data_IF_777762735035
#
_entry.id   IF_777762735035
#
_cell.length_a   1.000
_cell.length_b   1.000
_cell.length_c   1.000
_cell.angle_alpha   90.00
_cell.angle_beta   90.00
_cell.angle_gamma   90.00
#
_symmetry.space_group_name_H-M   'P 1'
#
loop_
_entity.id
_entity.type
_entity.pdbx_description
1 polymer ?
#
# COMPACT_ATOMS: atom_id res chain seq x y z
N UNK A 1 -59.89 -49.51 61.06
CA UNK A 1 -59.38 -50.77 60.29
C UNK A 1 -59.72 -50.85 58.84
N UNK A 2 -59.01 -50.52 58.23
CA UNK A 2 -58.43 -51.16 56.83
C UNK A 2 -57.24 -50.79 56.13
N UNK A 3 -55.68 -51.34 56.59
CA UNK A 3 -54.61 -51.27 55.76
C UNK A 3 -54.91 -51.46 54.10
N UNK A 4 -54.53 -51.14 53.15
CA UNK A 4 -53.76 -51.60 51.66
C UNK A 4 -52.90 -49.97 51.14
N UNK A 5 -51.79 -50.24 50.60
CA UNK A 5 -50.89 -49.56 50.07
C UNK A 5 -50.63 -50.26 48.80
N UNK A 6 -49.82 -50.44 47.67
CA UNK A 6 -49.51 -48.80 46.94
C UNK A 6 -49.42 -48.85 45.45
N UNK A 7 -48.87 -48.14 44.81
CA UNK A 7 -48.40 -48.50 43.24
C UNK A 7 -48.27 -47.29 42.67
N UNK A 8 -47.72 -46.33 42.06
CA UNK A 8 -46.38 -46.25 40.96
C UNK A 8 -47.70 -45.25 39.96
N UNK A 9 -46.55 -44.28 39.21
CA UNK A 9 -46.11 -43.96 38.11
C UNK A 9 -44.46 -42.66 38.38
N UNK A 10 -43.74 -42.74 38.00
CA UNK A 10 -42.22 -42.22 37.38
C UNK A 10 -42.27 -41.30 36.80
N UNK A 11 -42.65 -40.03 37.00
CA UNK A 11 -41.35 -39.39 36.22
C UNK A 11 -40.74 -37.89 36.78
N UNK A 12 -39.63 -38.00 37.20
CA UNK A 12 -38.20 -37.28 36.67
C UNK A 12 -38.78 -34.88 36.98
N UNK A 13 -37.89 -34.75 37.85
CA UNK A 13 -37.72 -33.59 37.90
C UNK A 13 -36.50 -33.45 37.08
N UNK A 14 -36.24 -32.11 36.35
CA UNK A 14 -35.48 -30.72 36.79
C UNK A 14 -35.66 -29.22 37.06
N UNK A 15 -35.40 -28.51 37.98
CA UNK A 15 -34.78 -27.98 38.21
C UNK A 15 -34.28 -26.50 36.80
N UNK A 16 -35.39 -25.70 36.75
CA UNK A 16 -34.71 -24.50 36.06
C UNK A 16 -33.86 -23.59 36.70
N UNK A 17 -32.40 -23.85 37.12
CA UNK A 17 -31.89 -22.84 37.71
C UNK A 17 -31.83 -21.64 36.68
N UNK A 18 -32.11 -20.74 36.32
CA UNK A 18 -31.73 -19.57 34.80
C UNK A 18 -30.69 -18.95 35.24
N UNK A 19 -29.30 -19.52 35.06
CA UNK A 19 -28.37 -18.95 35.19
C UNK A 19 -28.09 -17.68 34.03
N UNK A 20 -27.91 -16.99 34.66
CA UNK A 20 -27.63 -15.42 33.53
C UNK A 20 -26.08 -15.58 32.98
N UNK A 21 -25.93 -16.50 32.19
CA UNK A 21 -24.95 -16.58 31.38
C UNK A 21 -24.52 -14.87 31.08
N UNK A 22 -23.48 -14.10 31.69
CA UNK A 22 -22.79 -12.94 31.70
C UNK A 22 -22.16 -13.38 30.23
N UNK A 23 -22.29 -13.26 29.28
CA UNK A 23 -21.87 -13.14 27.94
C UNK A 23 -20.71 -12.47 27.76
N UNK A 24 -19.39 -12.75 28.44
CA UNK A 24 -17.86 -12.32 27.85
C UNK A 24 -17.66 -11.99 26.79
N UNK A 25 -18.25 -11.47 25.73
CA UNK A 25 -17.67 -11.25 24.46
C UNK A 25 -16.65 -10.13 24.60
N UNK A 26 -15.09 -10.82 24.75
CA UNK A 26 -14.41 -9.70 24.71
C UNK A 26 -14.56 -9.03 23.60
N UNK A 27 -14.78 -8.13 23.79
CA UNK A 27 -14.33 -7.25 22.66
C UNK A 27 -13.01 -6.57 22.55
N UNK A 28 -12.39 -7.19 22.57
CA UNK A 28 -10.99 -6.92 21.70
C UNK A 28 -11.25 -5.72 21.05
N UNK A 29 -10.94 -4.62 21.79
CA UNK A 29 -10.31 -3.12 21.75
C UNK A 29 -8.99 -2.61 21.00
N UNK A 30 -9.50 -2.68 19.98
CA UNK A 30 -8.07 -1.61 19.15
C UNK A 30 -8.52 -2.21 18.08
N UNK A 31 -8.86 -0.68 17.60
CA UNK A 31 -9.04 0.40 16.74
C UNK A 31 -7.48 0.71 16.80
N UNK A 32 -6.29 0.26 16.48
CA UNK A 32 -5.17 0.43 16.14
C UNK A 32 -5.26 0.75 14.70
N UNK A 33 -4.86 1.95 14.67
CA UNK A 33 -4.49 2.34 12.89
C UNK A 33 -3.45 1.87 12.68
N UNK A 34 -3.59 1.10 11.75
CA UNK A 34 -2.60 0.09 11.29
C UNK A 34 -1.80 0.57 10.59
N UNK A 35 -1.04 1.60 10.83
CA UNK A 35 0.14 2.80 10.94
C UNK A 35 0.86 3.03 11.37
N UNK A 36 2.25 3.28 11.61
CA UNK A 36 2.65 3.62 12.37
C UNK A 36 3.58 5.15 11.85
N UNK A 37 3.43 6.51 12.55
CA UNK A 37 4.39 7.26 11.76
C UNK A 37 5.81 7.57 12.14
N UNK A 38 6.39 7.64 11.21
CA UNK A 38 7.61 8.18 11.11
C UNK A 38 8.12 9.60 10.95
N UNK A 39 9.02 9.67 11.79
CA UNK A 39 9.26 11.45 11.95
C UNK A 39 10.16 11.81 10.50
N UNK A 40 9.58 12.75 9.99
CA UNK A 40 10.03 13.79 8.36
C UNK A 40 9.15 14.25 7.93
N UNK A 41 9.47 14.92 6.66
CA UNK A 41 8.11 15.02 5.79
C UNK A 41 8.71 14.85 4.27
N UNK A 42 7.58 14.44 3.82
CA UNK A 42 7.95 13.80 2.07
C UNK A 42 6.83 14.49 1.72
N UNK A 43 6.91 14.53 0.30
CA UNK A 43 5.63 14.70 -1.00
C UNK A 43 5.14 13.80 -1.44
N UNK A 44 6.39 13.15 -1.74
CA UNK A 44 6.24 11.43 -2.66
C UNK A 44 7.21 10.38 -1.56
N UNK A 45 6.69 8.88 -1.77
CA UNK A 45 7.76 7.87 -1.67
C UNK A 45 7.07 6.71 -2.54
N UNK A 46 8.29 6.13 -2.69
CA UNK A 46 8.86 4.98 -2.92
C UNK A 46 9.48 3.49 -2.19
N UNK A 47 8.69 2.74 -1.97
CA UNK A 47 8.93 1.40 -1.35
C UNK A 47 9.61 0.22 -2.28
N UNK A 48 10.82 -0.12 -2.34
CA UNK A 48 11.06 -1.63 -3.65
C UNK A 48 11.14 -2.84 -2.64
N UNK A 49 11.76 -2.70 -0.93
CA UNK A 49 11.35 -3.25 0.01
C UNK A 49 11.54 -3.04 0.87
N UNK A 50 11.45 -3.13 2.45
CA UNK A 50 11.69 -2.96 3.48
C UNK A 50 13.67 -2.15 3.68
N UNK A 51 14.13 -2.71 3.11
CA UNK A 51 14.75 -1.63 2.85
C UNK A 51 16.00 -0.87 1.81
N UNK A 52 14.55 -0.89 1.13
CA UNK A 52 14.88 0.40 0.05
C UNK A 52 13.90 0.71 -0.37
N UNK A 53 13.33 2.27 0.90
CA UNK A 53 12.71 2.74 0.73
C UNK A 53 13.04 4.02 0.75
N UNK A 54 12.68 4.93 -0.65
CA UNK A 54 13.12 6.49 -1.00
C UNK A 54 11.61 7.55 -1.13
N UNK A 55 12.26 8.70 -0.62
CA UNK A 55 11.46 9.99 -1.18
C UNK A 55 12.12 11.16 -1.59
N UNK A 56 11.18 12.10 -1.38
CA UNK A 56 11.50 13.25 -1.54
C UNK A 56 10.52 14.35 -1.47
N UNK A 57 10.73 15.03 -1.00
CA UNK A 57 10.36 16.11 0.14
C UNK A 57 9.98 16.98 -0.68
N UNK A 58 9.32 18.42 -0.34
CA UNK A 58 8.43 19.70 -1.14
C UNK A 58 9.47 20.45 -1.76
N UNK A 59 10.76 20.64 -1.19
CA UNK A 59 11.88 21.49 -1.97
C UNK A 59 12.87 20.47 -2.80
N UNK A 60 12.17 19.50 -3.13
CA UNK A 60 13.31 18.29 -3.85
C UNK A 60 13.84 17.72 -3.67
N UNK A 61 14.67 17.95 -2.21
CA UNK A 61 15.44 17.15 -1.21
C UNK A 61 15.14 15.46 -1.55
N UNK A 62 15.97 14.74 -1.64
CA UNK A 62 16.15 13.08 -1.70
C UNK A 62 16.18 12.60 -0.52
N UNK A 63 15.80 11.76 0.18
CA UNK A 63 15.41 10.93 1.36
C UNK A 63 15.64 9.67 0.97
N UNK A 64 16.76 8.44 1.72
CA UNK A 64 16.43 7.31 1.77
C UNK A 64 16.08 6.79 3.24
N UNK A 65 15.61 5.84 3.37
CA UNK A 65 15.04 4.97 4.92
C UNK A 65 16.35 4.14 4.89
N UNK A 66 17.05 4.22 6.49
CA UNK A 66 18.31 4.18 6.93
C UNK A 66 17.82 2.62 7.48
N UNK A 67 16.37 2.24 7.96
CA UNK A 67 16.20 1.00 8.97
C UNK A 67 15.75 1.12 10.02
N UNK A 68 16.36 3.02 10.50
CA UNK A 68 16.31 2.69 12.20
C UNK A 68 15.11 4.06 12.07
N UNK A 69 13.97 3.58 12.63
CA UNK A 69 12.42 4.65 13.22
C UNK A 69 13.43 5.90 13.59
N UNK A 70 14.34 5.82 15.23
CA UNK A 70 15.17 6.68 15.50
C UNK A 70 15.42 8.00 14.98
N UNK A 71 15.64 7.03 13.95
CA UNK A 71 16.99 8.10 12.80
C UNK A 71 16.68 7.77 11.30
N UNK A 72 15.48 7.96 10.52
CA UNK A 72 14.33 7.29 9.64
C UNK A 72 15.41 7.53 8.25
N UNK A 73 15.84 8.84 8.38
CA UNK A 73 16.34 9.44 7.05
C UNK A 73 17.82 10.04 6.54
N UNK A 74 17.90 9.27 5.78
CA UNK A 74 19.38 9.56 5.56
C UNK A 74 19.30 10.98 4.20
N UNK A 75 19.63 12.19 4.01
CA UNK A 75 19.52 12.45 2.71
C UNK A 75 20.30 12.73 1.95
N UNK A 76 20.13 12.19 0.97
CA UNK A 76 20.80 11.76 -0.45
C UNK A 76 21.03 13.26 -1.28
N UNK A 77 22.37 13.54 -1.44
CA UNK A 77 22.59 14.70 -2.68
C UNK A 77 21.79 14.46 -3.71
N UNK A 78 20.79 15.79 -4.17
CA UNK A 78 20.38 15.93 -5.68
C UNK A 78 18.67 16.44 -5.86
N UNK A 79 18.33 16.68 -6.51
CA UNK A 79 16.96 17.69 -6.43
C UNK A 79 16.40 16.65 -7.51
N UNK A 80 14.91 15.78 -6.45
CA UNK A 80 14.08 15.38 -7.67
C UNK A 80 12.81 15.51 -6.99
N UNK A 81 12.01 15.34 -7.97
CA UNK A 81 10.07 15.99 -7.76
C UNK A 81 9.77 14.55 -7.89
N UNK A 82 10.46 13.32 -8.40
CA UNK A 82 9.58 11.89 -7.99
C UNK A 82 10.89 11.17 -8.02
N UNK A 83 10.24 9.98 -7.56
CA UNK A 83 11.17 8.78 -6.90
C UNK A 83 10.73 7.66 -6.96
N UNK A 84 11.34 6.27 -7.66
CA UNK A 84 11.23 4.76 -7.53
C UNK A 84 12.16 4.03 -7.34
N UNK A 85 11.46 3.57 -6.72
CA UNK A 85 12.60 1.71 -5.94
C UNK A 85 12.42 0.63 -6.17
N UNK A 86 13.11 -0.35 -6.91
CA UNK A 86 12.93 -1.58 -7.43
C UNK A 86 13.33 -2.63 -6.12
N UNK A 87 12.69 -3.69 -5.70
CA UNK A 87 13.33 -4.51 -4.60
C UNK A 87 14.64 -4.98 -5.06
N UNK A 88 15.20 -5.21 -5.97
CA UNK A 88 16.37 -5.45 -6.53
C UNK A 88 17.65 -4.56 -5.76
N UNK A 89 16.95 -3.08 -5.46
CA UNK A 89 17.75 -2.00 -5.03
C UNK A 89 18.06 -1.00 -6.16
N UNK A 90 17.75 -1.23 -7.00
CA UNK A 90 17.40 -0.27 -8.25
C UNK A 90 16.41 0.92 -7.95
N UNK A 91 17.23 2.15 -7.62
CA UNK A 91 16.55 3.76 -7.49
C UNK A 91 16.52 4.74 -9.33
N UNK A 92 15.50 4.97 -9.51
CA UNK A 92 15.50 6.48 -10.21
C UNK A 92 14.69 6.95 -10.12
N UNK A 93 15.19 8.45 -10.90
CA UNK A 93 14.41 9.53 -10.58
C UNK A 93 14.19 10.44 -11.25
N UNK A 94 13.00 11.87 -11.33
CA UNK A 94 12.65 13.01 -11.73
C UNK A 94 13.41 14.34 -11.19
N UNK A 95 13.66 14.91 -12.11
CA UNK A 95 13.95 16.80 -11.61
C UNK A 95 12.89 16.81 -11.93
N UNK A 96 12.90 18.25 -11.76
CA UNK A 96 11.54 19.35 -12.10
C UNK A 96 11.57 20.01 -13.19
N UNK A 97 12.92 19.90 -13.60
CA UNK A 97 12.86 20.13 -15.23
C UNK A 97 12.76 18.71 -16.52
N UNK A 98 12.52 17.33 -15.52
CA UNK A 98 11.93 16.32 -16.34
C UNK A 98 13.08 15.52 -16.62
N UNK A 99 14.88 16.24 -15.85
CA UNK A 99 15.68 15.49 -16.58
C UNK A 99 15.41 13.81 -15.34
N UNK A 100 15.99 12.68 -16.38
CA UNK A 100 15.81 11.13 -15.73
C UNK A 100 17.21 11.11 -15.20
N UNK A 101 17.28 10.46 -13.90
CA UNK A 101 18.36 10.06 -13.17
C UNK A 101 18.32 8.71 -12.80
N UNK A 102 19.90 7.70 -12.51
CA UNK A 102 19.60 6.94 -12.10
C UNK A 102 20.70 7.12 -10.75
N UNK A 103 20.31 6.04 -9.93
CA UNK A 103 21.21 6.17 -8.74
C UNK A 103 22.43 5.08 -8.63
N UNK A 104 23.61 5.43 -8.72
CA UNK A 104 25.06 4.90 -8.52
C UNK A 104 25.18 3.59 -7.72
N UNK A 105 24.73 3.81 -6.30
CA UNK A 105 25.08 2.99 -5.10
C UNK A 105 26.20 4.00 -4.39
N UNK A 106 26.68 4.84 -4.42
CA UNK A 106 27.49 5.29 -4.50
C UNK A 106 27.24 6.59 -3.93
N UNK A 107 27.15 7.12 -2.70
CA UNK A 107 26.38 8.86 -1.57
C UNK A 107 27.28 9.97 -2.31
N UNK A 108 28.86 9.46 -2.73
CA UNK A 108 29.71 10.79 -2.83
C UNK A 108 29.40 10.86 -4.07
N UNK A 109 28.93 10.48 -5.36
CA UNK A 109 28.42 10.11 -6.51
C UNK A 109 27.26 9.79 -7.25
N UNK A 110 25.75 10.07 -6.32
CA UNK A 110 25.12 9.07 -6.33
C UNK A 110 23.81 8.92 -7.55
N UNK A 111 24.51 9.89 -8.75
CA UNK A 111 23.24 10.31 -9.93
C UNK A 111 24.25 10.11 -11.20
N UNK A 112 23.81 9.45 -11.77
CA UNK A 112 23.98 9.13 -13.08
C UNK A 112 22.72 10.01 -14.19
N UNK A 113 23.09 10.78 -15.05
CA UNK A 113 22.14 11.22 -15.82
C UNK A 113 21.51 10.71 -17.04
N UNK A 114 20.29 9.95 -17.41
CA UNK A 114 19.94 9.11 -18.61
C UNK A 114 19.45 9.99 -19.79
N UNK A 115 19.73 9.76 -21.06
CA UNK A 115 18.98 10.53 -21.65
C UNK A 115 17.73 10.71 -21.98
N UNK A 116 16.44 11.12 -21.97
CA UNK A 116 15.13 11.76 -21.70
C UNK A 116 14.93 12.64 -21.46
N UNK A 117 13.60 12.42 -21.13
CA UNK A 117 12.80 13.68 -20.57
C UNK A 117 11.39 12.73 -19.84
N UNK A 118 11.25 12.43 -18.58
CA UNK A 118 9.73 12.33 -18.07
C UNK A 118 9.17 12.55 -17.17
N UNK A 119 7.75 12.87 -16.73
CA UNK A 119 6.82 13.75 -15.96
C UNK A 119 6.86 12.59 -14.75
N UNK A 120 7.27 10.85 -14.52
CA UNK A 120 7.06 10.56 -13.15
C UNK A 120 7.51 9.09 -13.60
N UNK A 121 8.55 8.99 -12.66
CA UNK A 121 9.21 7.23 -13.21
C UNK A 121 8.24 6.21 -12.42
N UNK A 122 7.67 4.81 -12.68
CA UNK A 122 7.36 3.53 -12.41
C UNK A 122 8.34 2.73 -12.46
N UNK A 123 8.99 1.90 -11.43
CA UNK A 123 9.84 0.94 -11.93
C UNK A 123 9.47 -0.66 -12.30
N UNK A 124 9.16 -0.51 -13.49
CA UNK A 124 8.82 -2.38 -14.22
C UNK A 124 8.42 -1.79 -15.83
N UNK A 125 8.87 -2.91 -16.79
CA UNK A 125 8.72 -2.92 -17.99
C UNK A 125 7.63 -1.85 -19.02
N UNK A 126 8.58 -1.84 -19.60
CA UNK A 126 7.80 -1.16 -20.89
C UNK A 126 6.88 -1.69 -21.80
N UNK A 127 5.77 -1.05 -22.10
CA UNK A 127 4.87 -1.36 -23.46
C UNK A 127 4.03 -0.12 -23.46
N UNK A 128 3.23 0.08 -24.57
CA UNK A 128 2.60 1.07 -25.06
C UNK A 128 1.36 0.99 -23.81
N UNK A 129 0.03 1.54 -23.79
CA UNK A 129 -1.03 2.16 -23.09
C UNK A 129 -1.82 3.21 -23.67
N UNK A 130 -3.20 2.25 -23.57
CA UNK A 130 -4.21 2.92 -24.25
C UNK A 130 -5.17 3.87 -23.09
N UNK A 131 -5.30 4.85 -23.59
CA UNK A 131 -5.73 5.87 -22.64
C UNK A 131 -4.99 6.64 -22.09
N UNK A 132 -4.57 7.69 -21.66
CA UNK A 132 -3.60 8.92 -20.74
C UNK A 132 -3.42 8.31 -19.48
N UNK A 133 -2.60 6.90 -18.93
CA UNK A 133 -2.51 6.83 -17.60
C UNK A 133 -1.69 8.66 -16.88
N UNK A 134 -2.23 8.87 -16.09
CA UNK A 134 -1.46 9.67 -15.08
C UNK A 134 -0.49 9.31 -14.16
N UNK A 135 -0.78 7.60 -13.78
CA UNK A 135 0.23 7.08 -12.76
C UNK A 135 0.11 5.81 -13.36
N UNK A 136 1.40 5.07 -12.72
CA UNK A 136 1.51 3.51 -13.74
C UNK A 136 2.51 3.38 -12.07
N UNK A 137 2.04 2.12 -11.75
CA UNK A 137 2.65 1.11 -11.08
C UNK A 137 3.41 -0.18 -11.39
N UNK A 138 4.45 -0.69 -11.14
CA UNK A 138 4.72 -1.92 -11.64
C UNK A 138 5.56 -2.88 -10.54
N UNK A 139 5.04 -3.94 -10.36
CA UNK A 139 5.80 -5.03 -9.11
C UNK A 139 6.75 -5.47 -9.65
N UNK A 140 7.80 -6.42 -8.74
CA UNK A 140 9.14 -6.98 -9.05
C UNK A 140 8.79 -8.14 -10.14
N UNK A 141 7.42 -8.91 -10.27
CA UNK A 141 7.09 -9.82 -10.16
C UNK A 141 6.29 -9.80 -12.14
N UNK A 142 6.61 -8.41 -12.81
CA UNK A 142 5.77 -7.89 -13.87
C UNK A 142 4.09 -7.83 -13.87
N UNK A 143 4.37 -7.75 -12.26
CA UNK A 143 2.70 -7.09 -12.77
C UNK A 143 2.26 -5.33 -12.70
N UNK A 144 1.73 -5.10 -13.42
CA UNK A 144 1.91 -4.19 -14.02
C UNK A 144 0.26 -3.23 -13.80
N UNK A 145 -0.05 -2.04 -13.50
CA UNK A 145 -1.20 -1.54 -13.16
C UNK A 145 -1.06 0.02 -13.00
N UNK A 146 -2.01 0.62 -13.66
CA UNK A 146 -2.10 2.58 -13.85
C UNK A 146 -3.45 2.47 -13.52
N UNK A 147 -3.59 3.82 -13.66
CA UNK A 147 -4.86 4.72 -12.97
C UNK A 147 -5.06 6.24 -14.31
N UNK A 148 -6.09 6.46 -14.81
CA UNK A 148 -5.80 7.57 -15.68
C UNK A 148 -6.52 8.90 -15.05
N UNK A 149 -6.82 9.85 -16.16
CA UNK A 149 -6.83 11.56 -15.81
C UNK A 149 -7.89 11.56 -14.95
N UNK A 150 -9.19 10.18 -15.18
CA UNK A 150 -10.40 10.39 -14.44
C UNK A 150 -10.60 9.33 -13.77
N UNK A 151 -9.24 8.47 -12.61
CA UNK A 151 -9.32 7.65 -12.14
C UNK A 151 -9.71 6.21 -12.24
N UNK A 152 -10.08 6.22 -13.40
CA UNK A 152 -10.08 4.73 -14.28
C UNK A 152 -8.62 3.61 -13.95
N UNK A 153 -8.94 2.33 -13.13
CA UNK A 153 -8.32 2.14 -13.13
C UNK A 153 -7.68 0.70 -14.12
N UNK A 154 -6.79 0.22 -14.61
CA UNK A 154 -6.44 -0.72 -15.37
C UNK A 154 -5.00 -1.67 -15.01
N UNK A 155 -5.15 -2.88 -15.17
CA UNK A 155 -4.32 -3.83 -14.85
C UNK A 155 -4.04 -4.73 -16.47
N UNK A 156 -2.65 -4.97 -16.16
CA UNK A 156 -1.66 -5.01 -17.40
C UNK A 156 -1.98 -6.69 -17.55
N UNK A 157 -2.48 -7.46 -18.70
CA UNK A 157 -2.81 -8.94 -18.97
C UNK A 157 -1.66 -9.46 -19.47
N UNK A 158 -0.73 -8.92 -19.74
CA UNK A 158 0.46 -9.22 -21.02
C UNK A 158 -0.14 -10.40 -22.14
N UNK A 159 -1.22 -9.87 -22.79
CA UNK A 159 -2.16 -10.32 -23.60
C UNK A 159 -1.68 -9.07 -25.01
N UNK A 160 -0.81 -9.33 -26.15
CA UNK A 160 -0.43 -8.41 -27.40
C UNK A 160 -1.38 -7.83 -27.91
N UNK A 161 -2.57 -8.76 -27.54
CA UNK A 161 -4.30 -8.43 -28.08
C UNK A 161 -4.79 -7.58 -27.24
N UNK A 162 -5.11 -7.67 -26.33
CA UNK A 162 -5.72 -6.60 -25.67
C UNK A 162 -5.15 -6.71 -24.47
N UNK A 163 -4.37 -5.92 -24.23
CA UNK A 163 -3.15 -5.83 -23.29
C UNK A 163 -3.79 -4.99 -21.49
N UNK A 164 -5.07 -4.75 -21.71
CA UNK A 164 -5.45 -4.06 -20.25
C UNK A 164 -6.78 -4.35 -20.12
N UNK A 165 -6.91 -4.80 -18.77
CA UNK A 165 -8.64 -5.10 -18.14
C UNK A 165 -8.86 -3.73 -17.35
N UNK A 166 -9.94 -3.34 -17.18
CA UNK A 166 -10.51 -2.26 -16.54
C UNK A 166 -10.47 -2.92 -15.53
N UNK A 167 -10.64 -2.24 -13.94
CA UNK A 167 -10.62 -2.61 -12.75
C UNK A 167 -11.90 -2.21 -12.44
N UNK A 168 -12.97 -2.66 -11.61
CA UNK A 168 -13.51 -1.13 -10.82
C UNK A 168 -13.37 -0.53 -9.55
N UNK A 169 -13.25 0.48 -9.66
CA UNK A 169 -12.94 1.62 -8.59
C UNK A 169 -12.50 2.90 -9.42
N UNK A 170 -11.67 3.85 -8.48
CA UNK A 170 -11.42 5.01 -8.54
C UNK A 170 -9.95 5.30 -8.10
N UNK A 171 -9.28 5.76 -8.81
CA UNK A 171 -7.93 6.32 -7.99
C UNK A 171 -6.87 7.15 -8.59
N UNK A 172 -6.36 7.90 -7.95
CA UNK A 172 -5.40 9.14 -8.69
C UNK A 172 -3.94 8.68 -8.27
N UNK A 173 -3.76 7.65 -7.38
CA UNK A 173 -2.30 7.19 -7.55
C UNK A 173 -2.17 5.69 -7.32
N UNK A 174 -1.41 4.67 -7.91
CA UNK A 174 -1.56 3.53 -7.81
C UNK A 174 0.04 2.94 -7.65
N UNK A 175 0.46 2.40 -6.38
CA UNK A 175 1.74 2.20 -5.93
C UNK A 175 1.37 -0.09 -6.03
N UNK A 176 2.96 -0.61 -6.96
CA UNK A 176 2.89 -2.06 -6.68
C UNK A 176 3.93 -2.68 -6.93
N UNK A 177 3.94 -3.37 -5.55
CA UNK A 177 5.05 -4.29 -5.53
C UNK A 177 5.39 -5.53 -5.85
N UNK A 178 4.25 -5.95 -6.33
CA UNK A 178 3.45 -7.67 -6.80
C UNK A 178 2.38 -7.97 -6.96
N UNK A 179 1.94 -8.77 -7.86
CA UNK A 179 0.53 -9.60 -7.62
C UNK A 179 -0.35 -9.45 -5.96
N UNK A 180 0.20 -9.79 -5.54
CA UNK A 180 -0.23 -9.68 -3.47
C UNK A 180 0.12 -8.55 -3.14
N UNK A 181 0.84 -7.22 -3.74
CA UNK A 181 1.15 -5.70 -3.18
C UNK A 181 0.58 -4.65 -4.16
N UNK A 182 -0.92 -4.23 -4.11
CA UNK A 182 -1.44 -3.23 -5.05
C UNK A 182 -1.84 -2.53 -4.23
N UNK A 183 -1.50 -1.31 -3.88
CA UNK A 183 -2.87 -0.11 -3.21
C UNK A 183 -2.77 0.85 -4.06
N UNK A 184 -3.29 1.71 -3.59
CA UNK A 184 -3.58 2.69 -4.59
C UNK A 184 -4.35 4.16 -3.40
N UNK A 185 -4.19 5.31 -3.98
CA UNK A 185 -5.36 6.22 -3.30
C UNK A 185 -6.09 6.75 -4.16
N UNK A 186 -7.23 7.34 -3.25
CA UNK A 186 -7.99 7.73 -4.25
C UNK A 186 -8.45 9.63 -4.09
N UNK A 187 -9.06 9.64 -5.03
CA UNK A 187 -8.72 11.66 -4.78
C UNK A 187 -9.54 12.19 -3.94
N UNK A 188 -10.53 11.80 -2.85
CA UNK A 188 -10.63 12.11 -1.30
C UNK A 188 -9.59 11.91 -0.40
N UNK A 189 -8.34 11.35 -0.68
CA UNK A 189 -7.25 11.13 -0.02
C UNK A 189 -7.09 9.63 1.10
N UNK A 190 -8.69 8.85 0.43
CA UNK A 190 -9.04 7.16 1.22
C UNK A 190 -8.11 6.37 0.43
N UNK A 191 -7.41 4.93 1.45
CA UNK A 191 -6.35 3.95 1.03
C UNK A 191 -7.13 2.80 0.86
N UNK A 192 -6.78 2.36 -0.28
CA UNK A 192 -7.03 0.69 -0.51
C UNK A 192 -6.18 0.22 -1.37
N UNK A 193 -6.07 -1.34 -0.85
CA UNK A 193 -5.34 -2.32 -0.88
C UNK A 193 -6.18 -3.28 -1.95
N UNK A 194 -5.96 -3.68 -3.20
CA UNK A 194 -6.72 -5.00 -3.86
C UNK A 194 -6.55 -6.32 -3.15
N UNK A 195 -7.74 -6.74 -3.23
CA UNK A 195 -7.87 -8.22 -2.62
C UNK A 195 -7.57 -9.36 -2.81
N UNK A 196 -6.89 -9.05 -4.46
CA UNK A 196 -6.75 -10.54 -5.16
C UNK A 196 -8.30 -10.85 -5.89
N UNK A 197 -9.69 -9.85 -6.12
CA UNK A 197 -10.26 -10.56 -6.60
C UNK A 197 -11.26 -9.35 -7.31
N UNK A 198 -10.86 -9.23 -8.69
CA UNK A 198 -11.73 -8.85 -9.54
C UNK A 198 -13.49 -8.20 -9.25
N UNK A 199 -14.09 -9.10 -8.61
CA UNK A 199 -15.42 -8.85 -8.61
C UNK A 199 -15.14 -8.29 -7.43
N UNK A 200 -14.51 -8.24 -6.56
CA UNK A 200 -14.57 -7.28 -5.02
C UNK A 200 -13.38 -6.66 -4.75
N UNK A 201 -12.45 -5.87 -5.75
CA UNK A 201 -11.48 -5.55 -5.93
C UNK A 201 -10.67 -5.07 -4.71
N UNK A 202 -11.27 -4.03 -4.32
CA UNK A 202 -10.65 -3.32 -3.16
C UNK A 202 -11.63 -3.31 -1.73
N UNK A 203 -10.43 -3.05 -0.61
CA UNK A 203 -10.97 -3.19 0.69
C UNK A 203 -10.22 -1.77 1.10
N UNK A 204 -10.96 -0.85 1.73
CA UNK A 204 -10.36 0.58 1.68
C UNK A 204 -9.78 0.12 3.24
N UNK A 205 -8.71 1.05 3.57
CA UNK A 205 -7.80 0.97 4.35
C UNK A 205 -8.12 1.97 5.42
N UNK A 206 -8.43 2.58 6.84
CA UNK A 206 -8.51 3.26 7.51
C UNK A 206 -7.17 4.52 7.22
N UNK A 207 -7.23 5.81 6.87
CA UNK A 207 -6.17 6.40 7.12
C UNK A 207 -6.20 7.46 6.03
N UNK A 208 -5.38 8.87 6.12
CA UNK A 208 -5.33 9.55 4.67
C UNK A 208 -4.17 9.43 4.15
N UNK A 209 -3.60 9.23 2.79
CA UNK A 209 -2.76 9.36 2.37
C UNK A 209 -2.54 10.08 0.79
N UNK A 210 -1.97 10.61 0.23
CA UNK A 210 -1.86 11.44 -1.33
C UNK A 210 -0.76 10.53 -1.99
N UNK A 211 -0.03 10.03 -1.54
CA UNK A 211 0.94 9.28 -2.67
C UNK A 211 1.05 7.27 -1.47
N UNK A 212 1.51 6.48 -2.10
CA UNK A 212 1.89 5.29 -1.58
C UNK A 212 2.86 4.26 -1.92
N UNK A 213 4.16 3.38 -1.73
CA UNK A 213 4.76 2.60 -1.92
C UNK A 213 4.90 1.46 -1.43
N UNK A 214 4.23 0.47 -2.25
CA UNK A 214 4.54 -0.80 -2.29
C UNK A 214 5.45 -1.68 -2.69
N UNK A 215 6.39 -1.92 -1.75
CA UNK A 215 7.14 -3.39 -1.92
C UNK A 215 6.92 -4.45 -2.36
N UNK A 216 7.72 -4.78 -2.97
CA UNK A 216 7.62 -6.57 -3.25
C UNK A 216 7.36 -7.96 -1.97
N UNK A 217 7.77 -7.17 -1.32
CA UNK A 217 7.82 -7.68 0.25
C UNK A 217 6.55 -7.67 0.81
N UNK A 218 5.84 -6.67 0.61
CA UNK A 218 4.74 -6.26 1.41
C UNK A 218 4.65 -4.81 2.21
N UNK A 219 6.22 -4.69 2.13
CA UNK A 219 6.33 -3.37 2.50
C UNK A 219 5.65 -2.30 2.22
N UNK A 220 5.06 -1.63 3.06
CA UNK A 220 3.86 -0.56 2.48
C UNK A 220 4.44 0.77 3.10
N UNK A 221 4.42 1.81 2.24
CA UNK A 221 4.91 3.45 3.30
C UNK A 221 4.00 4.18 2.27
N UNK A 222 3.70 5.27 3.09
CA UNK A 222 2.09 6.39 2.69
C UNK A 222 3.03 7.49 2.65
N UNK A 223 2.56 9.23 2.46
CA UNK A 223 2.76 10.33 2.63
C UNK A 223 1.16 10.91 2.57
N UNK A 224 1.01 11.61 3.64
CA UNK A 224 -0.48 12.79 3.85
C UNK A 224 -0.27 14.18 3.35
N UNK A 225 -1.76 14.63 2.83
CA UNK A 225 -1.60 15.83 2.27
C UNK A 225 -0.41 17.21 2.79
N UNK A 226 -0.40 16.77 4.23
CA UNK A 226 0.53 17.55 4.98
C UNK A 226 2.13 17.12 4.23
N UNK A 227 2.44 16.17 4.49
CA UNK A 227 3.94 15.14 4.35
C UNK A 227 4.43 14.64 5.27
N UNK A 228 2.71 14.42 6.52
CA UNK A 228 3.68 12.97 7.21
C UNK A 228 3.77 11.66 6.85
N UNK A 229 4.82 11.00 7.49
CA UNK A 229 5.25 9.66 6.82
C UNK A 229 4.70 9.13 7.50
N UNK A 230 3.85 7.46 6.97
CA UNK A 230 2.97 6.46 7.26
C UNK A 230 3.90 4.84 6.97
N UNK A 231 4.60 4.09 7.66
CA UNK A 231 4.43 2.65 7.19
C UNK A 231 3.45 2.06 7.73
N UNK A 232 2.93 1.08 7.33
CA UNK A 232 2.06 0.19 7.00
C UNK A 232 2.40 -0.98 8.03
N UNK A 233 1.63 -1.44 9.08
CA UNK A 233 1.95 -2.53 9.97
C UNK A 233 1.10 -3.77 10.12
N UNK A 234 -0.18 -3.74 9.29
CA UNK A 234 -1.44 -4.61 9.32
C UNK A 234 -0.65 -6.22 8.62
N UNK A 235 -1.72 -6.70 8.54
CA UNK A 235 -1.32 -8.21 8.13
C UNK A 235 -1.36 -8.16 6.67
#
# INVERSE_FOLDING_TARGET
MKFSAPLGFTTVVPFLALCATQNTAVKVSSSAIPWVKIDGQLNRISAGSSTNVWGVAANDEIFRYTGDDSNPWVQIPGALTDIGAGADGTVWGVSSIGDIWRYTGDEGFPWVKINGQLNRISVGSSTNIPGALTDIGAGADGTVWGVSSIGDIWRYTGDEGFPWVKINGQLDQISVGSSTSVWGVAPNDEIFRYTGDDSSPWVQIPGALTDTGAGADGTVWGVSSIGEIWRWIGD
#
